data_IF_063217367708
#
_entry.id   IF_063217367708
#
_cell.length_a   1.000
_cell.length_b   1.000
_cell.length_c   1.000
_cell.angle_alpha   90.00
_cell.angle_beta   90.00
_cell.angle_gamma   90.00
#
_symmetry.space_group_name_H-M   'P 1'
#
loop_
_entity.id
_entity.type
_entity.pdbx_description
1 polymer ?
#
# COMPACT_ATOMS: atom_id res chain seq x y z
N UNK A 1 59.59 -10.03 -72.05
CA UNK A 1 60.08 -11.49 -71.73
C UNK A 1 60.71 -11.81 -70.88
N UNK A 2 59.62 -12.70 -69.94
CA UNK A 2 59.93 -13.44 -69.22
C UNK A 2 60.16 -12.94 -67.69
N UNK A 3 59.68 -13.66 -66.09
CA UNK A 3 58.86 -14.70 -65.73
C UNK A 3 58.58 -14.38 -64.59
N UNK A 4 57.85 -14.77 -63.38
CA UNK A 4 57.77 -15.15 -62.49
C UNK A 4 58.42 -14.78 -61.54
N UNK A 5 57.23 -14.62 -60.14
CA UNK A 5 57.00 -15.46 -59.32
C UNK A 5 55.95 -15.30 -57.88
N UNK A 6 55.21 -15.71 -57.85
CA UNK A 6 54.50 -16.24 -56.94
C UNK A 6 54.30 -16.40 -55.64
N UNK A 7 54.26 -15.65 -54.49
CA UNK A 7 54.25 -15.91 -53.20
C UNK A 7 52.84 -15.78 -52.90
N UNK A 8 52.08 -16.77 -52.24
CA UNK A 8 51.25 -17.16 -51.70
C UNK A 8 51.22 -16.76 -50.50
N UNK A 9 50.59 -15.93 -49.47
CA UNK A 9 50.52 -15.76 -47.98
C UNK A 9 49.35 -15.68 -47.68
N UNK A 10 49.04 -16.80 -47.17
CA UNK A 10 47.78 -17.12 -46.29
C UNK A 10 47.16 -16.02 -45.18
N UNK A 11 45.58 -15.73 -45.77
CA UNK A 11 45.09 -14.72 -45.14
C UNK A 11 44.48 -15.75 -43.87
N UNK A 12 45.21 -15.47 -42.77
CA UNK A 12 44.69 -16.31 -41.24
C UNK A 12 43.42 -15.33 -40.96
N UNK A 13 41.89 -15.55 -40.89
CA UNK A 13 41.08 -14.60 -40.53
C UNK A 13 40.93 -15.31 -38.85
N UNK A 14 41.37 -14.20 -38.08
CA UNK A 14 41.21 -14.05 -36.81
C UNK A 14 39.66 -13.88 -36.47
N UNK A 15 38.38 -14.65 -36.25
CA UNK A 15 37.23 -14.65 -35.97
C UNK A 15 37.35 -14.20 -34.86
N UNK A 16 37.15 -13.22 -33.88
CA UNK A 16 37.41 -12.55 -32.56
C UNK A 16 35.30 -12.57 -32.27
N UNK A 17 34.91 -14.14 -32.09
CA UNK A 17 34.12 -14.25 -30.80
C UNK A 17 33.64 -12.94 -30.01
N UNK A 18 32.95 -12.24 -29.98
CA UNK A 18 32.59 -11.08 -29.18
C UNK A 18 31.79 -11.87 -27.69
N UNK A 19 31.82 -12.29 -27.16
CA UNK A 19 31.48 -13.03 -26.06
C UNK A 19 29.70 -12.15 -25.22
N UNK A 20 29.34 -11.94 -25.90
CA UNK A 20 28.10 -10.91 -25.11
C UNK A 20 27.60 -11.60 -23.55
N UNK A 21 28.46 -10.82 -22.72
CA UNK A 21 27.85 -10.78 -21.20
C UNK A 21 26.61 -10.48 -21.30
N UNK A 22 25.80 -10.88 -21.04
CA UNK A 22 24.10 -10.33 -20.68
C UNK A 22 24.14 -9.62 -19.26
N UNK A 23 24.63 -8.64 -18.76
CA UNK A 23 24.50 -8.42 -17.20
C UNK A 23 22.96 -8.39 -16.81
N UNK A 24 22.31 -9.38 -16.41
CA UNK A 24 21.86 -10.01 -16.01
C UNK A 24 21.26 -8.89 -14.44
N UNK A 25 20.44 -7.93 -14.82
CA UNK A 25 20.47 -7.31 -13.35
C UNK A 25 19.60 -7.98 -13.05
N UNK A 26 20.14 -7.78 -11.21
CA UNK A 26 19.12 -8.51 -9.92
C UNK A 26 17.65 -7.49 -9.84
N UNK A 27 16.60 -8.05 -10.17
CA UNK A 27 15.51 -7.92 -10.22
C UNK A 27 15.55 -7.07 -9.03
N UNK A 28 14.72 -5.81 -9.57
CA UNK A 28 14.64 -5.17 -8.20
C UNK A 28 13.18 -5.54 -7.20
N UNK A 29 13.34 -6.66 -6.06
CA UNK A 29 12.73 -7.05 -5.56
C UNK A 29 11.64 -5.70 -4.92
N UNK A 30 10.66 -5.78 -5.39
CA UNK A 30 9.41 -4.86 -4.74
C UNK A 30 9.56 -4.86 -3.14
N UNK A 31 10.44 -4.35 -2.06
CA UNK A 31 9.96 -4.46 -0.90
C UNK A 31 8.92 -4.26 -0.37
N UNK A 32 8.40 -5.06 0.22
CA UNK A 32 6.80 -5.32 0.27
C UNK A 32 6.55 -4.16 1.65
N UNK A 33 5.51 -2.98 1.38
CA UNK A 33 5.47 -2.08 1.82
C UNK A 33 4.84 -2.09 3.09
N UNK A 34 5.12 -1.13 4.24
CA UNK A 34 5.09 -1.83 5.66
C UNK A 34 3.58 -1.53 6.17
N UNK A 35 2.80 -2.38 6.30
CA UNK A 35 1.36 -2.55 7.07
C UNK A 35 0.71 -2.03 8.21
N UNK A 36 0.67 -0.55 8.66
CA UNK A 36 0.44 -0.40 10.33
C UNK A 36 -0.48 -1.24 10.84
N UNK A 37 -1.50 -2.19 10.54
CA UNK A 37 -2.02 -2.68 11.39
C UNK A 37 -1.60 -3.80 11.44
N UNK A 38 -0.69 -4.48 10.53
CA UNK A 38 -0.58 -5.77 10.39
C UNK A 38 1.24 -6.05 11.28
N UNK A 39 1.97 -4.82 10.94
CA UNK A 39 3.22 -5.14 10.83
C UNK A 39 4.02 -3.57 12.50
N UNK A 40 2.79 -2.65 12.43
CA UNK A 40 3.12 -1.62 13.35
C UNK A 40 2.16 -1.55 14.80
N UNK A 41 0.83 -1.58 14.52
CA UNK A 41 0.29 -1.45 15.50
C UNK A 41 0.30 -3.09 16.28
N UNK A 42 0.69 -4.10 16.32
CA UNK A 42 1.05 -5.67 17.03
C UNK A 42 2.18 -5.31 17.97
N UNK A 43 3.33 -4.08 16.82
CA UNK A 43 4.27 -3.88 17.98
C UNK A 43 4.00 -2.90 19.42
N UNK A 44 3.21 -2.10 19.24
CA UNK A 44 2.64 -1.30 20.42
C UNK A 44 1.50 -1.83 20.65
N UNK A 45 0.94 -2.67 20.76
CA UNK A 45 0.08 -3.03 21.38
C UNK A 45 1.12 -4.40 22.38
N UNK A 46 2.07 -5.20 21.76
CA UNK A 46 3.29 -5.64 22.73
C UNK A 46 3.60 -4.90 23.56
N UNK A 47 4.20 -3.69 23.30
CA UNK A 47 5.06 -2.87 24.54
C UNK A 47 4.56 -1.92 25.06
N UNK A 48 3.27 -1.21 24.16
CA UNK A 48 3.08 0.40 24.48
C UNK A 48 1.99 0.82 24.80
N UNK A 49 0.92 -0.04 24.54
CA UNK A 49 -0.59 0.43 24.42
C UNK A 49 -1.21 0.18 26.04
N UNK A 50 -0.21 -0.49 26.45
CA UNK A 50 -0.78 -0.96 27.95
C UNK A 50 -0.73 0.54 29.10
N UNK A 51 0.36 1.24 28.47
CA UNK A 51 0.49 2.81 29.36
C UNK A 51 0.02 3.63 28.15
N UNK A 52 -0.13 3.73 27.01
CA UNK A 52 -0.02 4.35 26.28
C UNK A 52 -1.30 4.52 25.19
N UNK A 53 -2.37 4.12 26.02
CA UNK A 53 -4.24 4.31 25.86
C UNK A 53 -4.80 5.32 26.82
N UNK A 54 -5.61 5.60 26.31
CA UNK A 54 -6.73 7.06 26.95
C UNK A 54 -6.71 6.38 28.42
N UNK A 55 -7.10 5.47 29.15
CA UNK A 55 -6.76 5.23 30.95
C UNK A 55 -5.71 4.99 30.62
N UNK A 56 -4.57 5.14 30.71
CA UNK A 56 -3.29 4.68 30.91
C UNK A 56 -2.25 5.72 31.48
N UNK A 57 -1.38 5.23 32.07
CA UNK A 57 -0.78 6.12 33.27
C UNK A 57 0.23 7.20 32.14
N UNK A 58 0.69 6.53 30.97
CA UNK A 58 1.25 7.17 30.06
C UNK A 58 0.83 7.85 29.29
N UNK A 59 -0.52 7.83 29.00
CA UNK A 59 -1.17 9.19 28.51
C UNK A 59 -1.72 9.87 29.37
N UNK A 60 -2.08 9.61 30.36
CA UNK A 60 -1.91 10.77 31.39
C UNK A 60 -1.06 11.73 31.86
N UNK A 61 0.08 10.96 31.43
CA UNK A 61 1.57 12.10 31.47
C UNK A 61 1.55 12.80 30.33
N UNK A 62 1.43 11.97 29.12
CA UNK A 62 2.05 13.09 27.99
C UNK A 62 0.56 13.08 26.99
N UNK A 63 -0.12 12.68 27.35
CA UNK A 63 -1.29 12.50 26.63
C UNK A 63 -1.07 11.61 25.17
N UNK A 64 -0.16 10.71 25.48
CA UNK A 64 0.09 9.82 23.93
C UNK A 64 -0.78 8.62 24.06
N UNK A 65 -1.82 8.58 23.17
CA UNK A 65 -2.52 7.26 22.32
C UNK A 65 -1.50 6.63 21.68
N UNK A 66 -1.87 5.38 21.96
CA UNK A 66 -0.79 4.21 20.88
C UNK A 66 -1.85 3.36 20.53
N UNK A 67 -2.79 3.38 20.99
CA UNK A 67 -3.94 2.09 20.64
C UNK A 67 -4.88 2.60 19.09
N UNK A 68 -4.65 3.61 18.64
CA UNK A 68 -4.79 4.02 17.32
C UNK A 68 -4.10 4.27 16.54
N UNK A 69 -4.32 4.87 15.36
CA UNK A 69 -2.90 5.48 14.54
C UNK A 69 -3.62 6.64 14.92
N UNK A 70 -4.77 7.78 14.59
CA UNK A 70 -5.31 8.97 14.91
C UNK A 70 -4.42 9.54 16.44
N UNK A 71 -4.96 8.58 17.57
CA UNK A 71 -4.06 8.92 18.37
C UNK A 71 -2.29 9.06 18.16
N UNK A 72 -2.12 8.35 17.72
CA UNK A 72 -0.43 8.02 17.00
C UNK A 72 0.19 9.51 16.94
N UNK A 73 -0.61 9.68 15.36
CA UNK A 73 -0.33 10.75 14.70
C UNK A 73 -0.99 12.30 15.39
N UNK A 74 -1.93 12.48 16.43
CA UNK A 74 -2.18 13.38 16.57
C UNK A 74 -1.01 13.41 17.96
N UNK A 75 -0.13 12.94 18.45
CA UNK A 75 0.79 13.03 19.12
C UNK A 75 0.47 13.18 20.92
N UNK A 76 1.36 13.64 21.11
CA UNK A 76 1.21 14.40 22.83
C UNK A 76 0.66 15.63 22.82
N UNK A 77 0.25 15.85 24.64
CA UNK A 77 0.35 17.43 24.80
C UNK A 77 1.36 18.28 24.57
N UNK A 78 2.73 18.04 24.07
CA UNK A 78 3.74 18.40 23.78
C UNK A 78 3.98 18.85 22.36
N UNK A 79 2.95 18.78 21.47
CA UNK A 79 3.29 18.38 19.54
C UNK A 79 3.49 16.44 19.69
N UNK A 80 4.01 16.70 17.86
CA UNK A 80 3.97 15.62 17.48
C UNK A 80 5.14 14.57 17.82
N UNK A 81 4.62 13.06 17.81
CA UNK A 81 5.52 12.14 18.15
C UNK A 81 5.94 11.29 16.92
N UNK A 82 5.31 11.68 15.87
CA UNK A 82 5.88 10.81 14.36
C UNK A 82 6.11 12.32 13.38
N UNK A 83 7.12 12.17 12.89
CA UNK A 83 7.19 13.32 11.39
C UNK A 83 7.38 11.97 10.51
N UNK A 84 6.39 11.97 9.51
CA UNK A 84 6.62 11.41 8.57
C UNK A 84 7.50 11.66 7.08
N UNK A 85 8.20 10.70 6.98
CA UNK A 85 9.74 10.57 5.83
C UNK A 85 11.03 10.77 6.47
N UNK A 86 10.49 11.28 7.80
CA UNK A 86 12.26 11.28 8.60
C UNK A 86 11.71 10.96 9.95
N UNK A 87 12.58 9.63 10.14
CA UNK A 87 12.80 8.93 11.32
C UNK A 87 13.82 9.51 12.53
N UNK A 88 14.77 10.26 11.78
CA UNK A 88 15.64 11.00 12.71
C UNK A 88 15.13 12.15 14.01
N UNK A 89 14.45 12.99 13.40
CA UNK A 89 13.39 13.94 14.08
C UNK A 89 12.32 13.48 14.34
N UNK A 90 11.67 12.21 14.02
CA UNK A 90 10.57 11.80 14.57
C UNK A 90 10.96 11.51 16.55
N UNK A 91 10.33 12.00 17.67
CA UNK A 91 10.37 11.79 19.01
C UNK A 91 10.05 10.21 19.11
N UNK A 92 9.59 9.57 18.48
CA UNK A 92 8.85 8.04 18.66
C UNK A 92 10.05 7.55 18.35
N UNK A 93 11.40 7.61 17.56
CA UNK A 93 12.23 7.35 17.46
C UNK A 93 13.60 8.09 18.13
N UNK A 94 13.75 8.94 18.36
CA UNK A 94 14.15 9.24 19.89
C UNK A 94 14.31 8.60 21.15
N UNK A 95 12.89 8.38 21.53
CA UNK A 95 13.22 7.90 22.77
C UNK A 95 13.49 6.66 22.84
N UNK A 96 12.76 5.82 21.62
CA UNK A 96 13.41 4.14 21.44
C UNK A 96 14.72 3.76 21.09
N UNK A 97 15.61 4.91 20.67
CA UNK A 97 17.14 5.20 20.16
C UNK A 97 17.55 5.81 21.72
N UNK A 98 17.19 5.90 22.78
CA UNK A 98 17.89 6.70 23.98
C UNK A 98 18.60 7.94 23.71
N UNK A 99 17.40 8.63 22.41
CA UNK A 99 18.27 9.94 21.99
C UNK A 99 17.80 11.13 23.00
N UNK A 100 17.16 10.90 23.95
CA UNK A 100 15.80 12.02 24.92
C UNK A 100 16.89 12.08 25.67
N UNK A 101 16.54 13.04 26.71
CA UNK A 101 17.31 13.06 28.25
C UNK A 101 16.73 11.70 28.71
N UNK A 102 18.01 12.08 29.79
CA UNK A 102 17.78 10.61 30.50
C UNK A 102 16.78 10.16 31.70
N UNK A 103 16.07 11.30 31.89
CA UNK A 103 14.72 10.66 32.27
C UNK A 103 13.40 10.36 31.81
N UNK A 104 13.88 10.38 30.42
CA UNK A 104 12.62 10.10 29.25
C UNK A 104 13.14 9.09 29.21
N UNK A 105 12.85 7.17 29.71
CA UNK A 105 12.85 6.33 29.39
C UNK A 105 11.96 5.33 29.05
N UNK A 106 11.85 4.67 27.68
CA UNK A 106 10.64 3.52 27.08
C UNK A 106 11.25 2.95 26.28
N UNK A 107 9.90 1.38 26.82
CA UNK A 107 9.46 1.06 28.21
C UNK A 107 10.36 1.23 29.35
N UNK A 108 9.24 2.03 30.75
CA UNK A 108 9.67 1.72 31.85
C UNK A 108 9.56 0.43 32.27
N UNK A 109 10.89 -0.09 33.53
CA UNK A 109 10.87 -1.05 33.82
C UNK A 109 11.25 -2.46 32.56
N UNK A 110 11.93 -3.64 33.74
CA UNK A 110 12.43 -4.91 33.10
C UNK A 110 11.66 -5.70 32.05
N UNK A 111 10.84 -4.89 31.34
CA UNK A 111 9.45 -5.41 30.15
C UNK A 111 10.78 -6.14 29.18
N UNK A 112 10.27 -7.17 28.27
CA UNK A 112 11.70 -7.79 27.43
C UNK A 112 11.48 -6.24 26.32
N UNK A 113 12.81 -5.81 26.59
CA UNK A 113 13.22 -5.07 25.33
C UNK A 113 12.82 -4.70 24.09
N UNK A 114 11.96 -4.07 23.13
CA UNK A 114 11.26 -4.22 22.05
C UNK A 114 13.29 -4.56 21.31
N UNK A 115 12.71 -5.73 20.38
CA UNK A 115 13.89 -6.29 19.53
C UNK A 115 14.07 -4.65 18.44
N UNK A 116 15.77 -5.11 18.12
CA UNK A 116 15.94 -4.12 16.97
C UNK A 116 15.41 -4.49 15.33
N UNK A 117 14.75 -5.59 15.21
CA UNK A 117 13.85 -6.19 14.17
C UNK A 117 12.34 -5.06 14.62
N UNK A 118 12.17 -4.96 15.49
CA UNK A 118 10.75 -4.38 15.36
C UNK A 118 10.73 -2.88 15.33
N UNK A 119 12.16 -2.25 15.96
CA UNK A 119 12.97 -0.80 15.85
C UNK A 119 12.90 -0.89 14.17
N UNK A 120 13.44 -1.80 13.63
CA UNK A 120 13.81 -1.13 12.27
C UNK A 120 11.91 -1.56 11.36
N UNK A 121 11.42 -2.50 11.75
CA UNK A 121 10.15 -1.92 10.79
C UNK A 121 9.35 -0.67 10.97
N UNK A 122 9.66 -0.40 12.84
CA UNK A 122 8.68 1.20 12.72
C UNK A 122 10.03 2.33 11.99
N UNK A 123 11.17 2.23 11.84
CA UNK A 123 11.81 3.02 11.26
C UNK A 123 11.74 2.75 9.84
N UNK A 124 11.24 2.01 9.24
CA UNK A 124 11.22 1.48 7.67
C UNK A 124 9.59 2.44 7.83
N UNK A 125 8.63 2.27 8.28
CA UNK A 125 7.12 2.93 7.95
C UNK A 125 7.72 4.32 8.19
N UNK A 126 8.24 4.88 9.06
CA UNK A 126 8.40 6.32 9.03
C UNK A 126 9.15 6.76 7.80
N UNK A 127 9.76 5.97 7.36
CA UNK A 127 10.70 6.79 5.84
C UNK A 127 9.69 6.68 4.89
N UNK A 128 8.55 5.25 4.73
CA UNK A 128 7.43 5.33 3.87
C UNK A 128 6.55 6.13 3.68
N UNK A 129 6.92 7.68 4.81
CA UNK A 129 5.60 8.53 5.12
C UNK A 129 5.20 8.39 6.39
N UNK A 130 4.65 7.05 7.15
CA UNK A 130 4.20 6.79 8.48
C UNK A 130 2.70 6.57 7.86
N UNK A 131 3.00 6.54 6.62
CA UNK A 131 1.44 5.91 6.37
C UNK A 131 0.39 5.50 6.81
N UNK A 132 -0.74 5.96 6.89
CA UNK A 132 -1.75 5.55 7.59
C UNK A 132 -2.16 4.16 7.39
N UNK A 133 -2.79 3.30 8.63
CA UNK A 133 -2.73 2.33 8.04
C UNK A 133 -4.30 2.29 6.74
N UNK A 134 -3.70 1.60 5.69
CA UNK A 134 -4.79 0.30 5.44
C UNK A 134 -6.14 0.39 6.00
N UNK A 135 -6.39 1.84 6.57
CA UNK A 135 -8.39 1.69 6.29
C UNK A 135 -8.54 0.45 5.48
N UNK A 136 -8.53 -0.81 5.94
CA UNK A 136 -10.08 -1.54 6.23
C UNK A 136 -11.47 -0.91 5.81
N UNK A 137 -11.22 -0.07 4.17
CA UNK A 137 -12.37 -0.48 3.40
C UNK A 137 -12.45 -1.64 3.20
N UNK A 138 -13.06 -2.61 3.47
CA UNK A 138 -13.14 -3.69 2.83
C UNK A 138 -13.97 -2.91 1.41
N UNK A 139 -14.04 -3.77 0.55
CA UNK A 139 -14.48 -3.91 -0.73
C UNK A 139 -16.35 -2.59 -0.63
N UNK A 140 -16.80 -2.99 0.76
CA UNK A 140 -18.01 -2.51 0.66
C UNK A 140 -17.83 -0.70 1.45
N UNK A 141 -17.10 -0.56 1.86
CA UNK A 141 -16.76 0.99 1.77
C UNK A 141 -15.90 1.68 0.94
N UNK A 142 -15.25 1.32 0.27
CA UNK A 142 -14.64 1.65 -0.79
C UNK A 142 -15.55 2.33 -2.30
N UNK A 143 -16.94 0.90 -2.24
CA UNK A 143 -17.81 0.78 -2.73
C UNK A 143 -18.81 1.76 -2.29
N UNK A 144 -18.83 1.75 -1.22
CA UNK A 144 -19.83 3.21 -0.26
C UNK A 144 -19.85 4.25 -0.83
N UNK A 145 -18.49 4.83 -0.56
CA UNK A 145 -17.94 6.44 -0.56
C UNK A 145 -17.75 6.46 -2.17
N UNK A 146 -17.46 5.37 -2.91
CA UNK A 146 -16.89 6.18 -4.48
C UNK A 146 -17.81 5.61 -5.37
N UNK A 147 -18.68 5.05 -5.29
CA UNK A 147 -20.26 4.25 -6.17
C UNK A 147 -21.48 4.33 -5.49
N UNK A 148 -22.06 4.29 -4.45
CA UNK A 148 -23.22 4.12 -4.07
C UNK A 148 -23.94 5.25 -4.32
N UNK A 149 -23.62 6.50 -4.18
CA UNK A 149 -24.02 7.98 -3.80
C UNK A 149 -24.86 8.15 -5.85
N UNK A 150 -24.24 7.03 -6.58
CA UNK A 150 -24.18 7.21 -8.18
C UNK A 150 -25.18 5.81 -8.21
N UNK A 151 -25.10 4.71 -7.73
CA UNK A 151 -25.69 3.54 -7.97
C UNK A 151 -25.85 2.83 -7.13
N UNK A 152 -26.59 3.58 -6.76
CA UNK A 152 -28.04 3.61 -5.61
C UNK A 152 -29.43 4.11 -5.59
N UNK A 153 -30.43 3.96 -5.21
CA UNK A 153 -32.14 4.43 -5.50
C UNK A 153 -32.19 5.13 -6.55
N UNK A 154 -32.35 6.86 -6.52
CA UNK A 154 -32.32 7.23 -8.17
C UNK A 154 -30.85 7.59 -8.84
N UNK A 155 -30.14 7.09 -8.37
CA UNK A 155 -28.38 7.55 -8.62
C UNK A 155 -28.57 7.47 -10.63
N UNK A 156 -27.89 8.47 -10.36
CA UNK A 156 -27.79 8.63 -12.42
C UNK A 156 -26.56 7.34 -13.13
N UNK A 157 -26.02 7.12 -12.21
CA UNK A 157 -25.50 5.22 -12.65
C UNK A 157 -26.28 4.37 -13.00
N UNK A 158 -27.14 3.99 -11.83
CA UNK A 158 -28.09 3.43 -11.82
C UNK A 158 -29.00 3.44 -12.85
N UNK A 159 -29.68 4.71 -12.93
CA UNK A 159 -30.62 4.45 -14.27
C UNK A 159 -30.02 4.39 -15.81
N UNK A 160 -28.26 5.15 -15.60
CA UNK A 160 -27.75 5.33 -17.02
C UNK A 160 -26.90 3.36 -17.18
N UNK A 161 -27.21 2.47 -16.39
CA UNK A 161 -26.29 1.54 -16.39
C UNK A 161 -27.21 0.06 -16.37
N UNK A 162 -28.31 0.25 -15.57
CA UNK A 162 -28.70 -0.69 -14.60
C UNK A 162 -28.11 -1.29 -13.21
N UNK A 163 -26.97 -0.76 -12.79
CA UNK A 163 -26.08 -1.44 -11.62
C UNK A 163 -26.82 -1.00 -10.48
N UNK A 164 -27.22 -1.48 -9.67
CA UNK A 164 -27.76 -1.65 -8.46
C UNK A 164 -26.73 -2.18 -7.53
N UNK A 165 -26.24 -1.03 -6.68
CA UNK A 165 -24.76 -1.25 -5.53
C UNK A 165 -25.82 -1.48 -4.04
N UNK A 166 -27.13 -1.18 -3.95
CA UNK A 166 -27.77 -1.26 -2.48
C UNK A 166 -28.01 -2.77 -1.59
N UNK A 167 -27.10 -3.97 -2.39
CA UNK A 167 -27.01 -5.21 -1.66
C UNK A 167 -25.86 -5.92 -2.65
N UNK A 168 -25.39 -6.93 -1.89
CA UNK A 168 -24.33 -7.54 -2.36
C UNK A 168 -25.26 -8.86 -3.59
N UNK A 169 -26.35 -9.24 -3.68
CA UNK A 169 -27.53 -9.82 -4.49
C UNK A 169 -26.97 -8.79 -5.85
N UNK A 170 -27.46 -7.70 -5.75
CA UNK A 170 -28.02 -6.68 -6.61
C UNK A 170 -26.35 -6.01 -7.70
N UNK A 171 -25.27 -6.06 -6.37
CA UNK A 171 -23.95 -6.05 -7.66
C UNK A 171 -23.54 -7.20 -8.11
N UNK A 172 -23.84 -7.99 -7.66
CA UNK A 172 -23.26 -9.39 -8.23
C UNK A 172 -24.00 -9.67 -9.58
N UNK A 173 -25.34 -9.20 -9.66
CA UNK A 173 -26.35 -9.78 -10.73
C UNK A 173 -25.63 -8.54 -11.77
N UNK A 174 -25.08 -7.51 -11.51
CA UNK A 174 -24.09 -6.67 -12.71
C UNK A 174 -25.56 -5.91 -13.29
N UNK A 175 -25.17 -5.18 -14.46
CA UNK A 175 -25.61 -4.20 -15.17
C UNK A 175 -26.88 -5.20 -16.47
N UNK A 176 -27.28 -3.90 -17.01
CA UNK A 176 -28.33 -4.63 -18.09
C UNK A 176 -26.59 -4.99 -19.43
N UNK A 177 -25.83 -4.90 -19.49
CA UNK A 177 -24.97 -5.03 -20.10
C UNK A 177 -24.42 -6.03 -19.91
N UNK A 178 -24.79 -6.53 -19.01
CA UNK A 178 -23.75 -7.69 -18.28
C UNK A 178 -23.17 -8.12 -16.74
N UNK A 179 -21.98 -8.99 -16.87
CA UNK A 179 -21.38 -8.51 -15.24
C UNK A 179 -20.85 -7.26 -15.03
N UNK A 180 -20.36 -6.72 -14.02
CA UNK A 180 -19.92 -5.86 -13.58
C UNK A 180 -18.27 -7.09 -12.62
N UNK A 181 -18.94 -7.94 -11.81
CA UNK A 181 -17.77 -8.62 -11.05
C UNK A 181 -17.70 -9.69 -11.63
N UNK A 182 -16.45 -10.55 -11.66
CA UNK A 182 -16.09 -11.84 -12.26
C UNK A 182 -15.53 -12.34 -11.27
N UNK A 183 -15.59 -13.11 -10.37
CA UNK A 183 -15.07 -13.72 -9.49
C UNK A 183 -13.46 -14.69 -9.41
N UNK A 184 -12.55 -14.17 -8.89
CA UNK A 184 -10.69 -14.91 -8.93
C UNK A 184 -10.88 -14.09 -10.47
N UNK A 185 -11.19 -13.03 -10.74
CA UNK A 185 -10.54 -12.53 -12.28
C UNK A 185 -10.72 -10.74 -12.36
N UNK A 186 -10.06 -10.30 -11.78
CA UNK A 186 -10.10 -8.98 -11.42
C UNK A 186 -9.02 -8.29 -12.60
N UNK A 187 -8.96 -9.00 -14.11
CA UNK A 187 -8.87 -8.11 -15.18
C UNK A 187 -9.56 -8.29 -16.27
N UNK A 188 -10.69 -9.26 -16.28
CA UNK A 188 -11.81 -8.95 -16.99
C UNK A 188 -13.20 -8.65 -16.54
N UNK A 189 -12.96 -8.55 -15.27
CA UNK A 189 -13.83 -7.67 -14.21
C UNK A 189 -14.20 -6.57 -14.73
N UNK A 190 -15.57 -6.09 -15.08
CA UNK A 190 -15.75 -4.49 -15.61
C UNK A 190 -15.57 -3.60 -14.58
N UNK A 191 -15.80 -3.95 -13.22
CA UNK A 191 -15.68 -2.83 -12.54
C UNK A 191 -13.84 -2.63 -12.33
N UNK A 192 -12.93 -3.19 -12.71
CA UNK A 192 -11.77 -2.89 -12.73
C UNK A 192 -10.98 -2.27 -13.75
N UNK A 193 -11.91 -2.40 -14.93
CA UNK A 193 -11.29 -1.92 -16.54
C UNK A 193 -11.88 -0.53 -16.41
N UNK A 194 -13.07 -0.35 -15.30
CA UNK A 194 -13.40 1.29 -15.58
C UNK A 194 -12.81 2.05 -14.87
N UNK A 195 -12.78 1.44 -13.13
CA UNK A 195 -11.73 2.04 -12.17
C UNK A 195 -10.43 2.58 -12.74
N UNK A 196 -9.81 1.92 -13.36
CA UNK A 196 -8.58 1.45 -13.76
C UNK A 196 -8.62 2.64 -14.94
N UNK A 197 -9.55 2.91 -15.48
CA UNK A 197 -9.75 4.00 -17.04
C UNK A 197 -9.01 2.84 -18.15
N UNK A 198 -8.98 1.49 -18.19
CA UNK A 198 -8.98 0.83 -19.17
C UNK A 198 -9.59 0.91 -20.35
N UNK A 199 -10.82 1.24 -20.04
CA UNK A 199 -11.87 1.39 -20.93
C UNK A 199 -11.90 2.47 -21.33
N UNK A 200 -12.96 2.56 -22.67
CA UNK A 200 -12.87 4.01 -23.44
C UNK A 200 -13.71 5.37 -22.77
N UNK A 201 -12.97 6.54 -23.31
CA UNK A 201 -13.04 7.69 -21.93
C UNK A 201 -14.77 7.94 -21.90
N UNK A 202 -15.44 7.62 -22.29
CA UNK A 202 -16.92 8.21 -21.80
C UNK A 202 -17.64 7.04 -21.02
N UNK A 203 -16.74 5.71 -20.73
CA UNK A 203 -17.38 4.65 -19.98
C UNK A 203 -16.23 4.38 -18.88
N UNK A 204 -15.08 5.59 -18.37
CA UNK A 204 -14.32 5.96 -17.38
C UNK A 204 -14.72 5.98 -16.25
N UNK A 205 -14.55 5.45 -15.26
CA UNK A 205 -15.27 5.67 -13.86
C UNK A 205 -14.19 5.95 -12.40
N UNK A 206 -15.12 6.86 -11.77
CA UNK A 206 -16.40 7.68 -11.69
C UNK A 206 -16.50 8.88 -13.14
N UNK A 207 -17.41 9.26 -13.22
CA UNK A 207 -17.86 10.38 -14.07
C UNK A 207 -17.61 11.85 -13.63
N UNK A 208 -17.55 13.25 -14.43
CA UNK A 208 -17.64 14.51 -14.24
C UNK A 208 -16.47 14.79 -13.22
N UNK A 209 -14.80 14.48 -13.66
CA UNK A 209 -13.60 14.77 -13.12
C UNK A 209 -13.64 14.45 -12.17
N UNK A 210 -14.36 13.62 -11.42
CA UNK A 210 -13.97 12.90 -9.57
C UNK A 210 -12.86 11.97 -9.95
N UNK A 211 -11.84 12.20 -10.99
CA UNK A 211 -10.89 11.57 -11.23
C UNK A 211 -10.90 10.02 -11.11
N UNK A 212 -9.98 9.23 -11.40
CA UNK A 212 -9.66 7.49 -10.98
C UNK A 212 -9.99 7.39 -9.67
N UNK A 213 -10.06 6.09 -9.05
CA UNK A 213 -10.15 5.95 -7.44
C UNK A 213 -8.58 5.76 -6.96
N UNK A 214 -7.93 6.01 -5.68
CA UNK A 214 -6.76 6.27 -5.40
C UNK A 214 -5.88 4.52 -5.97
N UNK A 215 -4.80 4.49 -6.05
CA UNK A 215 -4.06 2.96 -6.55
C UNK A 215 -4.35 2.32 -5.26
N UNK A 216 -4.38 2.69 -3.95
CA UNK A 216 -4.79 1.55 -2.69
C UNK A 216 -5.90 1.25 -2.83
N UNK A 217 -7.19 2.36 -3.30
CA UNK A 217 -8.48 1.70 -3.45
C UNK A 217 -9.15 0.56 -4.67
N UNK A 218 -7.98 1.00 -5.36
CA UNK A 218 -8.02 -0.46 -6.82
C UNK A 218 -7.29 -1.40 -6.38
N UNK A 219 -6.69 -1.66 -5.39
CA UNK A 219 -5.76 -2.39 -4.93
C UNK A 219 -6.44 -3.16 -4.10
N UNK A 220 -7.14 -2.63 -2.97
CA UNK A 220 -8.32 -3.00 -2.45
C UNK A 220 -9.55 -4.30 -3.44
N UNK A 221 -10.37 -3.53 -4.37
CA UNK A 221 -11.55 -3.70 -4.82
C UNK A 221 -10.42 -5.28 -5.65
N UNK A 222 -9.57 -5.01 -6.48
CA UNK A 222 -8.58 -6.35 -7.13
C UNK A 222 -8.31 -7.65 -5.90
N UNK A 223 -8.26 -7.09 -4.72
CA UNK A 223 -7.65 -8.33 -3.91
C UNK A 223 -8.89 -8.96 -3.37
N UNK A 224 -10.05 -8.55 -3.47
CA UNK A 224 -11.26 -9.16 -2.72
C UNK A 224 -12.03 -9.72 -3.98
N UNK A 225 -11.94 -9.58 -5.27
CA UNK A 225 -12.03 -9.80 -6.34
C UNK A 225 -11.94 -11.57 -7.10
N UNK A 226 -10.04 -11.00 -6.34
CA UNK A 226 -9.28 -12.26 -6.93
C UNK A 226 -9.35 -13.07 -5.70
N UNK A 227 -10.06 -12.81 -4.28
CA UNK A 227 -10.70 -13.93 -3.55
C UNK A 227 -11.37 -14.48 -3.46
N UNK A 228 -12.46 -14.53 -5.03
CA UNK A 228 -13.76 -15.01 -5.08
C UNK A 228 -15.08 -13.94 -4.65
N UNK A 229 -14.46 -12.59 -5.12
CA UNK A 229 -15.57 -11.70 -4.30
C UNK A 229 -16.88 -11.69 -3.47
N UNK A 230 -16.02 -12.74 -2.16
CA UNK A 230 -17.19 -13.09 -1.32
C UNK A 230 -17.86 -12.01 -0.68
N UNK A 231 -19.34 -12.54 0.08
CA UNK A 231 -19.84 -11.59 1.12
C UNK A 231 -19.96 -11.87 2.70
N UNK A 232 -19.07 -10.44 2.92
CA UNK A 232 -18.59 -11.00 4.10
C UNK A 232 -19.40 -10.84 5.42
#
# INVERSE_FOLDING_TARGET
>A
MQLHRNLKTLASAVVLAAASLSFSAPGAQASSEVSYKMDIQPIFDSFCVMCHNPAGSGYEASGLDLSTYEGLMKGTRFGPIVSAGDPLTSNLMAVLEGRTDASITMPHSDRRAMTQADRRVLRKWIVEGATKPAYENGPEQVMAVLCMDCHTENGSGLQASGLDMSSYESLMKGTRHGPIIVPGDPLTSNLMVLVEGRAKSGLKMPHNDQGAPSVRDRNTLRRWILQGAHNN
#
